data_IF_064375493127
#
_entry.id   IF_064375493127
#
_cell.length_a   1.000
_cell.length_b   1.000
_cell.length_c   1.000
_cell.angle_alpha   90.00
_cell.angle_beta   90.00
_cell.angle_gamma   90.00
#
_symmetry.space_group_name_H-M   'P 1'
#
loop_
_entity.id
_entity.type
_entity.pdbx_description
1 polymer ?
#
# COMPACT_ATOMS: atom_id res chain seq x y z
N UNK A 1 1.46 -14.24 -13.46
CA UNK A 1 2.79 -14.05 -12.93
C UNK A 1 2.89 -14.70 -11.23
N UNK A 2 4.00 -15.66 -10.95
CA UNK A 2 3.89 -15.81 -10.12
C UNK A 2 5.25 -14.81 -9.20
N UNK A 3 4.52 -13.77 -9.14
CA UNK A 3 5.45 -12.88 -8.42
C UNK A 3 5.50 -12.77 -6.50
N UNK A 4 6.28 -12.44 -6.14
CA UNK A 4 6.48 -12.34 -4.82
C UNK A 4 7.12 -10.68 -4.54
N UNK A 5 6.44 -9.71 -3.58
CA UNK A 5 7.01 -9.04 -2.73
C UNK A 5 7.28 -8.61 -1.51
N UNK A 6 8.89 -8.74 -1.19
CA UNK A 6 9.06 -8.05 0.41
C UNK A 6 9.30 -6.68 0.81
N UNK A 7 9.06 -6.22 2.13
CA UNK A 7 9.49 -5.26 2.34
C UNK A 7 10.65 -5.37 3.99
N UNK A 8 11.05 -4.91 4.46
CA UNK A 8 11.30 -4.37 5.79
C UNK A 8 12.33 -3.41 6.54
N UNK A 9 12.86 -3.77 7.58
CA UNK A 9 13.60 -2.27 8.46
C UNK A 9 14.79 -1.83 7.38
N UNK A 10 15.17 -2.70 6.41
CA UNK A 10 16.35 -1.90 6.09
C UNK A 10 15.76 -0.91 4.68
N UNK A 11 14.62 -0.50 4.85
CA UNK A 11 13.90 0.48 4.02
C UNK A 11 13.50 0.16 2.47
N UNK A 12 14.20 -1.49 2.33
CA UNK A 12 14.15 -1.68 0.84
C UNK A 12 12.92 -2.22 0.95
N UNK A 13 11.77 -2.41 -0.24
CA UNK A 13 10.80 -3.28 -1.05
C UNK A 13 11.52 -4.21 -2.61
N UNK A 14 11.26 -5.32 -2.24
CA UNK A 14 11.73 -6.04 -3.16
C UNK A 14 11.08 -7.15 -3.91
N UNK A 15 11.24 -7.01 -5.01
CA UNK A 15 10.29 -8.49 -5.98
C UNK A 15 11.33 -9.33 -6.64
N UNK A 16 10.88 -10.88 -6.16
CA UNK A 16 10.58 -11.93 -6.47
C UNK A 16 10.47 -12.94 -7.60
N UNK A 17 10.63 -13.50 -8.64
CA UNK A 17 10.34 -14.10 -9.15
C UNK A 17 10.29 -15.45 -8.96
N UNK A 18 9.07 -16.09 -8.35
CA UNK A 18 8.68 -17.45 -8.16
C UNK A 18 8.98 -18.46 -8.91
N UNK A 19 8.76 -18.19 -10.39
CA UNK A 19 8.80 -18.99 -11.71
C UNK A 19 10.05 -19.96 -11.12
N UNK A 20 11.23 -19.89 -11.07
CA UNK A 20 12.53 -20.56 -10.99
C UNK A 20 12.39 -21.15 -9.60
N UNK A 21 11.71 -21.80 -9.11
CA UNK A 21 11.75 -22.33 -7.47
C UNK A 21 12.21 -23.57 -8.08
N UNK A 22 13.52 -23.69 -6.69
CA UNK A 22 13.18 -23.50 -5.30
C UNK A 22 14.21 -22.28 -5.08
N UNK A 23 14.82 -21.44 -6.01
CA UNK A 23 15.52 -20.32 -5.87
C UNK A 23 14.99 -19.59 -6.56
N UNK A 24 14.08 -18.71 -5.76
CA UNK A 24 13.16 -17.61 -6.48
C UNK A 24 14.57 -15.87 -6.95
N UNK A 25 14.23 -15.63 -7.97
CA UNK A 25 14.91 -14.26 -8.31
C UNK A 25 14.93 -12.67 -7.79
N UNK A 26 15.63 -12.41 -7.17
CA UNK A 26 15.36 -10.86 -7.14
C UNK A 26 15.61 -10.15 -8.47
N UNK A 27 14.17 -9.55 -8.91
CA UNK A 27 14.65 -8.97 -10.03
C UNK A 27 14.49 -7.44 -9.97
N UNK A 28 14.20 -6.92 -9.44
CA UNK A 28 13.95 -5.51 -8.51
C UNK A 28 13.81 -5.42 -7.32
N UNK A 29 14.28 -4.05 -6.92
CA UNK A 29 14.55 -3.78 -5.38
C UNK A 29 14.21 -2.15 -5.49
N UNK A 30 13.54 -1.17 -4.46
CA UNK A 30 13.39 -0.31 -4.70
C UNK A 30 13.47 0.54 -3.26
N UNK A 31 14.23 1.67 -3.11
CA UNK A 31 15.06 1.99 -2.10
C UNK A 31 14.79 3.84 -1.77
N UNK A 32 13.54 3.63 -1.84
CA UNK A 32 12.46 5.30 -2.08
C UNK A 32 12.45 5.62 -0.38
N UNK A 33 12.21 4.42 0.66
CA UNK A 33 11.47 5.05 1.61
C UNK A 33 12.95 5.22 2.21
N UNK A 34 12.34 6.08 3.18
CA UNK A 34 13.71 6.63 4.27
C UNK A 34 13.68 5.77 5.58
N UNK A 35 13.01 5.28 5.76
CA UNK A 35 12.48 4.71 7.34
C UNK A 35 11.70 2.93 7.04
N UNK A 36 12.05 2.43 7.92
CA UNK A 36 11.39 0.61 7.73
C UNK A 36 10.15 0.63 6.74
N UNK A 37 10.09 -0.17 6.42
CA UNK A 37 8.71 -0.55 5.38
C UNK A 37 7.69 -1.50 6.05
N UNK A 38 6.55 -1.28 6.36
CA UNK A 38 5.78 -1.94 7.43
C UNK A 38 4.84 -2.88 6.76
N UNK A 39 4.25 -2.55 5.52
CA UNK A 39 3.30 -3.46 4.64
C UNK A 39 3.29 -3.04 2.83
N UNK A 40 2.72 -4.00 2.64
CA UNK A 40 2.51 -4.03 1.17
C UNK A 40 1.17 -4.59 0.90
N UNK A 41 0.57 -4.08 -0.34
CA UNK A 41 -0.12 -4.81 -1.07
C UNK A 41 -0.31 -4.23 -2.76
N UNK A 42 0.09 -5.40 -3.23
CA UNK A 42 -1.37 -5.49 -4.84
C UNK A 42 -2.49 -5.29 -5.10
N UNK A 43 -2.30 -4.24 -5.78
CA UNK A 43 -3.87 -4.58 -6.62
C UNK A 43 -4.35 -5.42 -6.82
N UNK A 44 -5.97 -5.77 -6.93
CA UNK A 44 -6.35 -6.89 -7.56
C UNK A 44 -6.02 -7.29 -9.18
N UNK A 45 -5.88 -6.73 -9.92
CA UNK A 45 -5.23 -6.85 -11.23
C UNK A 45 -3.41 -7.32 -11.22
N UNK A 46 -3.00 -7.12 -10.09
CA UNK A 46 -1.57 -7.04 -10.37
C UNK A 46 -0.84 -6.39 -10.98
N UNK A 47 -1.51 -4.80 -11.01
CA UNK A 47 -0.61 -3.50 -11.83
C UNK A 47 0.12 -2.62 -10.98
N UNK A 48 -0.39 -2.53 -9.79
CA UNK A 48 0.06 -1.75 -9.02
C UNK A 48 0.97 -2.55 -7.50
N UNK A 49 1.56 -2.08 -7.11
CA UNK A 49 2.29 -2.27 -5.62
C UNK A 49 2.30 -0.91 -4.68
N UNK A 50 1.73 -1.34 -3.68
CA UNK A 50 1.45 0.10 -2.47
C UNK A 50 2.62 -0.63 -1.40
N UNK A 51 3.11 0.24 -0.65
CA UNK A 51 4.52 0.00 0.20
C UNK A 51 3.46 0.90 1.96
N UNK A 52 3.98 0.63 2.30
CA UNK A 52 3.43 1.72 3.76
C UNK A 52 4.89 2.13 4.40
N UNK A 53 5.45 3.05 5.30
CA UNK A 53 6.69 3.33 6.25
C UNK A 53 6.21 3.92 7.16
N UNK A 54 7.50 3.74 8.24
CA UNK A 54 7.78 4.74 9.36
C UNK A 54 8.43 5.96 8.64
N UNK A 55 8.38 6.60 7.61
CA UNK A 55 8.74 7.93 6.62
C UNK A 55 7.42 8.42 7.13
N UNK A 56 6.41 8.11 7.10
CA UNK A 56 4.81 8.68 7.28
C UNK A 56 4.47 8.61 5.86
N UNK A 57 4.83 7.77 4.98
CA UNK A 57 4.38 7.62 3.73
C UNK A 57 4.35 6.24 3.34
N UNK A 58 2.95 6.54 2.20
CA UNK A 58 2.45 5.24 1.25
C UNK A 58 3.10 5.52 -0.07
N UNK A 59 4.24 4.74 -0.62
CA UNK A 59 4.42 4.91 -2.13
C UNK A 59 3.43 3.89 -3.01
N UNK A 60 3.18 4.67 -3.83
CA UNK A 60 2.47 3.11 -4.83
C UNK A 60 3.56 2.84 -6.00
N UNK A 61 3.63 2.84 -6.72
CA UNK A 61 4.12 1.89 -7.94
C UNK A 61 3.10 1.60 -9.24
N UNK A 62 3.62 1.56 -10.13
CA UNK A 62 2.91 1.24 -11.57
C UNK A 62 4.17 -0.23 -11.53
N UNK A 63 3.88 -1.38 -11.91
CA UNK A 63 4.79 -2.93 -11.75
C UNK A 63 4.17 -3.47 -13.08
N UNK A 64 3.26 -2.84 -14.02
CA UNK A 64 2.44 -3.54 -15.49
C UNK A 64 4.01 -4.04 -15.82
N UNK A 65 5.02 -3.38 -16.02
CA UNK A 65 6.25 -3.64 -17.33
C UNK A 65 6.94 -4.17 -16.13
N UNK A 66 7.12 -4.93 -15.50
CA UNK A 66 8.30 -4.38 -14.72
C UNK A 66 9.23 -5.66 -14.87
N UNK A 67 8.52 -7.18 -15.14
CA UNK A 67 9.08 -8.48 -15.91
C UNK A 67 9.68 -8.22 -17.22
N UNK A 68 9.16 -7.28 -17.58
CA UNK A 68 9.92 -6.70 -19.10
C UNK A 68 10.70 -6.27 -19.33
N UNK A 69 11.24 -4.73 -18.22
CA UNK A 69 12.05 -3.57 -18.17
C UNK A 69 12.85 -3.57 -17.57
N UNK A 70 12.63 -4.04 -16.20
CA UNK A 70 12.57 -3.85 -14.41
C UNK A 70 12.72 -2.77 -14.09
N UNK A 71 11.76 -2.04 -14.67
CA UNK A 71 11.29 -0.31 -14.35
C UNK A 71 9.98 -0.71 -13.51
N UNK A 72 9.59 -0.16 -12.64
CA UNK A 72 8.59 0.41 -11.88
C UNK A 72 8.76 2.23 -12.12
N UNK A 73 7.69 2.31 -11.87
CA UNK A 73 7.23 3.70 -12.18
C UNK A 73 6.60 4.16 -10.97
N UNK A 74 7.88 4.88 -9.68
CA UNK A 74 7.06 5.37 -8.53
C UNK A 74 6.04 6.77 -8.73
N UNK A 75 5.19 6.73 -8.88
CA UNK A 75 4.14 7.50 -8.72
C UNK A 75 4.44 9.10 -7.58
N UNK A 76 4.05 8.48 -7.04
CA UNK A 76 3.78 9.20 -5.29
C UNK A 76 3.65 8.77 -4.02
N UNK A 77 4.31 9.38 -3.03
CA UNK A 77 4.09 9.51 -1.73
C UNK A 77 2.79 9.86 -1.40
N UNK A 78 1.40 8.86 -0.86
CA UNK A 78 0.41 9.54 0.29
C UNK A 78 0.90 9.76 1.24
N UNK A 79 1.03 10.88 1.84
CA UNK A 79 1.26 11.34 3.43
C UNK A 79 0.32 11.19 4.19
N UNK A 80 1.06 10.47 5.42
CA UNK A 80 0.59 10.56 7.00
C UNK A 80 0.84 11.42 7.89
N UNK A 81 0.50 12.27 8.98
CA UNK A 81 0.74 12.68 10.47
C UNK A 81 2.10 12.25 11.10
N UNK A 82 2.40 10.91 10.62
CA UNK A 82 2.87 9.92 11.79
C UNK A 82 2.66 8.65 11.27
N UNK A 83 3.63 7.30 11.25
CA UNK A 83 3.86 6.11 10.54
C UNK A 83 2.90 5.63 10.23
N UNK A 84 2.88 4.98 8.84
CA UNK A 84 1.56 3.94 8.31
C UNK A 84 2.13 2.65 8.32
N UNK A 85 1.32 1.82 9.19
CA UNK A 85 1.44 0.79 9.48
C UNK A 85 0.62 -0.02 8.54
N UNK A 86 -0.43 0.06 7.82
CA UNK A 86 -1.23 -0.54 6.81
C UNK A 86 -1.55 -0.23 5.77
N UNK A 87 -1.92 -1.04 4.97
CA UNK A 87 -2.33 -0.53 3.40
C UNK A 87 -3.49 -1.30 2.61
N UNK A 88 -3.94 -1.42 2.09
CA UNK A 88 -4.77 -2.16 1.36
C UNK A 88 -5.47 -1.22 -0.07
N UNK A 89 -5.59 -2.26 -1.01
CA UNK A 89 -6.67 -1.66 -2.29
C UNK A 89 -8.11 -2.45 -1.91
N UNK A 90 -8.35 -1.67 -2.24
CA UNK A 90 -9.91 -1.94 -2.37
C UNK A 90 -10.66 -3.22 -4.02
N UNK A 91 -12.00 -3.90 -3.91
CA UNK A 91 -11.91 -5.40 -4.64
C UNK A 91 -11.32 -5.03 -6.47
N UNK A 92 -12.61 -4.19 -6.52
CA UNK A 92 -12.49 -3.03 -7.70
C UNK A 92 -10.79 -2.02 -8.52
N UNK A 93 -9.54 -2.50 -7.46
CA UNK A 93 -9.06 -1.60 -7.06
C UNK A 93 -8.95 -0.37 -7.92
N UNK A 94 -9.88 0.78 -7.54
CA UNK A 94 -10.50 2.12 -7.36
C UNK A 94 -10.10 3.00 -6.28
N UNK A 95 -9.85 1.94 -5.14
CA UNK A 95 -9.37 3.10 -4.02
C UNK A 95 -8.28 2.27 -2.98
N UNK A 96 -7.74 3.00 -2.55
CA UNK A 96 -6.71 2.40 -1.76
C UNK A 96 -6.95 2.93 -0.53
N UNK A 97 -6.69 2.31 0.45
CA UNK A 97 -7.06 2.98 2.12
C UNK A 97 -5.75 2.56 3.15
N UNK A 98 -5.38 3.60 3.76
CA UNK A 98 -4.24 3.21 4.74
C UNK A 98 -4.45 3.45 6.06
N UNK A 99 -3.82 2.54 7.04
CA UNK A 99 -3.90 3.36 8.42
C UNK A 99 -2.53 3.22 9.24
N UNK A 100 -2.24 4.23 10.31
CA UNK A 100 -1.37 4.47 10.82
C UNK A 100 -1.18 5.26 12.35
N UNK A 101 -0.26 5.31 12.45
CA UNK A 101 0.32 6.00 13.96
C UNK A 101 -0.62 7.08 14.24
N UNK A 102 -0.98 8.10 13.21
CA UNK A 102 -1.91 9.29 13.60
C UNK A 102 -3.30 9.01 13.54
N UNK A 103 -3.66 8.09 14.42
CA UNK A 103 -5.01 7.23 14.33
C UNK A 103 -6.23 7.58 13.11
N UNK A 104 -5.84 8.18 12.16
CA UNK A 104 -6.74 8.31 10.82
C UNK A 104 -7.01 6.89 9.76
N UNK A 105 -7.84 6.49 9.66
CA UNK A 105 -7.75 5.64 7.66
C UNK A 105 -8.24 6.75 6.81
N UNK A 106 -7.13 6.63 6.15
CA UNK A 106 -7.43 7.90 4.83
C UNK A 106 -7.38 6.58 3.53
N UNK A 107 -8.37 7.34 2.85
CA UNK A 107 -8.90 6.98 1.44
C UNK A 107 -8.93 7.55 0.30
N UNK A 108 -7.98 6.94 -0.83
CA UNK A 108 -7.85 7.61 -1.93
C UNK A 108 -8.55 7.15 -3.05
N UNK A 109 -8.94 7.73 -3.76
CA UNK A 109 -9.47 7.39 -5.44
C UNK A 109 -8.44 7.30 -6.16
N UNK A 110 -8.38 6.30 -6.88
CA UNK A 110 -7.06 6.01 -8.04
C UNK A 110 -7.75 5.91 -9.14
N UNK A 111 -7.57 7.18 -10.36
CA UNK A 111 -7.60 7.19 -11.76
C UNK A 111 -6.85 6.26 -12.39
N UNK A 112 -7.23 5.32 -12.74
CA UNK A 112 -6.55 3.88 -13.56
C UNK A 112 -5.98 4.24 -14.79
N UNK A 113 -6.55 5.98 -15.21
CA UNK A 113 -6.34 6.33 -16.77
C UNK A 113 -5.27 7.28 -16.61
N UNK A 114 -5.13 7.91 -15.34
CA UNK A 114 -4.22 9.14 -14.79
C UNK A 114 -3.41 8.67 -13.53
N UNK A 115 -2.38 7.43 -13.26
CA UNK A 115 -2.58 7.40 -12.13
C UNK A 115 -1.32 8.68 -11.29
N UNK A 116 -0.77 9.62 -12.16
CA UNK A 116 0.09 10.45 -11.39
C UNK A 116 -1.19 11.92 -11.06
N UNK A 117 -2.07 11.53 -11.44
CA UNK A 117 -3.03 12.81 -10.83
C UNK A 117 -3.30 12.33 -9.07
N UNK A 118 -2.96 11.21 -8.38
CA UNK A 118 -2.99 10.59 -6.92
C UNK A 118 -2.15 11.56 -6.42
N UNK A 119 -1.24 12.61 -6.93
CA UNK A 119 -0.14 13.22 -6.68
C UNK A 119 -0.95 14.09 -5.96
N UNK A 120 -2.44 14.83 -6.30
CA UNK A 120 -2.88 15.73 -5.82
C UNK A 120 -3.89 15.78 -5.08
N UNK A 121 -4.53 14.38 -5.57
CA UNK A 121 -5.68 13.68 -4.05
C UNK A 121 -5.89 13.75 -3.21
N UNK A 122 -6.93 14.43 -2.69
CA UNK A 122 -6.99 14.83 -1.28
C UNK A 122 -7.87 13.41 -0.75
N UNK A 123 -7.06 12.85 0.43
CA UNK A 123 -7.61 11.90 1.12
C UNK A 123 -9.34 11.83 1.51
N UNK A 124 -9.68 11.21 1.68
CA UNK A 124 -11.46 10.90 2.64
C UNK A 124 -10.82 10.82 3.70
N UNK A 125 -11.30 11.27 5.13
CA UNK A 125 -10.57 11.01 6.08
C UNK A 125 -11.37 9.78 6.86
N UNK A 126 -11.45 8.78 7.47
CA UNK A 126 -12.37 8.10 8.60
C UNK A 126 -12.07 8.25 9.46
N UNK A 127 -12.91 9.12 10.17
CA UNK A 127 -12.30 9.19 11.83
C UNK A 127 -13.10 8.62 13.17
N UNK A 128 -12.57 8.11 14.31
CA UNK A 128 -12.95 7.70 14.93
C UNK A 128 -12.55 7.03 15.91
N UNK A 129 -11.02 6.38 15.40
CA UNK A 129 -10.06 5.80 16.05
C UNK A 129 -9.66 6.56 17.09
N UNK A 130 -9.25 6.40 18.42
CA UNK A 130 -8.70 7.17 19.77
C UNK A 130 -6.66 6.76 19.70
N UNK A 131 -6.48 5.54 19.05
CA UNK A 131 -4.97 5.45 18.98
C UNK A 131 -4.74 4.71 17.67
N UNK A 132 -3.63 4.52 17.35
CA UNK A 132 -2.95 3.95 16.05
C UNK A 132 -3.75 3.08 15.45
N UNK A 133 -4.05 3.24 14.27
CA UNK A 133 -4.67 2.00 13.41
C UNK A 133 -3.17 1.09 12.76
N UNK A 134 -3.85 0.15 13.41
CA UNK A 134 -2.30 -1.29 13.08
C UNK A 134 -2.56 -1.53 11.81
N UNK A 135 -4.02 -1.95 11.29
CA UNK A 135 -4.37 -2.61 10.18
C UNK A 135 -5.40 -2.06 9.49
N UNK A 136 -5.84 -1.66 8.13
CA UNK A 136 -6.66 -1.53 7.25
C UNK A 136 -6.98 -2.93 6.38
N UNK A 137 -8.10 -3.34 6.07
CA UNK A 137 -8.48 -4.19 5.07
C UNK A 137 -10.19 -3.42 4.16
N UNK A 138 -9.83 -3.38 2.79
CA UNK A 138 -11.18 -3.74 2.25
C UNK A 138 -11.54 -4.84 1.84
N UNK A 139 -12.91 -5.11 2.38
CA UNK A 139 -13.58 -6.15 1.88
C UNK A 139 -13.87 -6.98 0.78
N UNK A 140 -13.44 -7.67 0.30
CA UNK A 140 -13.64 -8.84 -0.95
C UNK A 140 -14.34 -8.53 -2.10
N UNK A 141 -15.69 -8.67 -1.37
CA UNK A 141 -17.11 -8.68 -2.02
C UNK A 141 -17.95 -7.30 -1.55
N UNK A 142 -17.63 -6.66 -0.48
CA UNK A 142 -18.38 -5.46 -0.74
C UNK A 142 -17.59 -4.16 -0.41
N UNK A 143 -18.49 -3.03 -0.53
CA UNK A 143 -17.88 -1.62 -0.44
C UNK A 143 -17.45 -1.61 0.87
N UNK A 144 -16.78 -1.86 1.82
CA UNK A 144 -17.14 -1.29 2.80
C UNK A 144 -15.47 -1.82 3.49
N UNK A 145 -15.00 -0.65 5.01
CA UNK A 145 -13.42 -1.08 5.21
C UNK A 145 -13.06 -1.50 6.43
N UNK A 146 -12.78 -2.12 7.20
CA UNK A 146 -12.24 -3.11 8.06
C UNK A 146 -11.25 -2.11 8.80
N UNK A 147 -11.17 -1.68 9.70
CA UNK A 147 -9.69 -0.83 10.62
C UNK A 147 -9.41 -1.71 12.06
N UNK A 148 -8.69 -1.94 12.40
CA UNK A 148 -8.12 -2.29 14.08
C UNK A 148 -7.39 -1.01 14.35
N UNK A 149 -7.42 -1.16 15.81
CA UNK A 149 -6.19 -0.55 16.18
C UNK A 149 -6.25 -0.55 17.70
N UNK A 150 -5.20 0.48 18.23
CA UNK A 150 -4.71 0.34 19.51
C UNK A 150 -5.64 0.71 20.63
N UNK A 151 -6.60 1.00 20.13
CA UNK A 151 -7.69 1.62 21.30
C UNK A 151 -8.67 0.50 21.56
N UNK A 152 -8.59 -0.30 21.13
CA UNK A 152 -8.44 -2.00 21.76
C UNK A 152 -10.50 -2.41 20.69
N UNK A 153 -10.51 -1.44 19.38
CA UNK A 153 -11.68 -1.28 19.01
C UNK A 153 -11.52 -2.20 17.51
N UNK A 154 -12.72 -2.63 16.77
CA UNK A 154 -12.51 -2.85 15.47
C UNK A 154 -13.78 -1.76 14.91
N UNK A 155 -13.59 -1.10 13.85
CA UNK A 155 -14.23 -0.17 13.43
C UNK A 155 -14.51 -0.86 12.10
N UNK A 156 -15.96 -0.38 11.18
CA UNK A 156 -16.07 -0.71 9.98
C UNK A 156 -16.75 0.37 9.20
N UNK A 157 -16.61 0.68 8.55
CA UNK A 157 -16.83 2.09 7.41
C UNK A 157 -17.10 1.98 6.03
N UNK A 158 -18.43 2.12 5.88
CA UNK A 158 -19.15 1.83 4.61
C UNK A 158 -18.19 3.35 3.72
#
# INVERSE_FOLDING_TARGET
ENILASCGNDTAVRMWDLDEYPEPLEFTRFVDHHDPVFGLAFSPDGDLLASTSKDNSVHLRDIRRIKVNGIAESIVPLLHSSYVYSVSFSHDGRLIASGGMDSTVRVWEIDRTNIRSLARAKPQFLIGHMSWVNMVQFSPTQAFIASCSHDKTIRIWD
#
